data_IF_871387054963
#
_entry.id   IF_871387054963
#
_cell.length_a   1.000
_cell.length_b   1.000
_cell.length_c   1.000
_cell.angle_alpha   90.00
_cell.angle_beta   90.00
_cell.angle_gamma   90.00
#
_symmetry.space_group_name_H-M   'P 1'
#
loop_
_entity.id
_entity.type
_entity.pdbx_description
1 polymer ?
#
# COMPACT_ATOMS: atom_id res chain seq x y z
N UNK A 1 -16.47 -18.81 -1.40
CA UNK A 1 -17.02 -17.34 -1.26
C UNK A 1 -16.44 -16.61 -0.10
N UNK A 2 -17.48 -17.00 0.92
CA UNK A 2 -16.88 -16.07 2.21
C UNK A 2 -15.60 -16.11 2.52
N UNK A 3 -14.55 -17.20 2.42
CA UNK A 3 -12.92 -16.78 2.48
C UNK A 3 -12.40 -15.65 1.85
N UNK A 4 -12.78 -15.77 0.48
CA UNK A 4 -12.31 -14.91 -0.48
C UNK A 4 -13.07 -13.46 -0.65
N UNK A 5 -14.05 -12.70 0.43
CA UNK A 5 -14.21 -12.23 0.49
C UNK A 5 -13.85 -10.69 2.15
N UNK A 6 -13.28 -11.83 2.67
CA UNK A 6 -12.67 -11.70 3.94
C UNK A 6 -10.97 -11.44 3.29
N UNK A 7 -10.76 -11.75 2.72
CA UNK A 7 -9.41 -11.87 1.80
C UNK A 7 -9.60 -10.19 1.08
N UNK A 8 -10.60 -10.14 -0.03
CA UNK A 8 -10.50 -8.95 -0.57
C UNK A 8 -10.61 -7.97 0.38
N UNK A 9 -11.60 -7.68 1.48
CA UNK A 9 -12.27 -6.58 2.52
C UNK A 9 -11.00 -6.04 3.26
N UNK A 10 -9.75 -7.55 3.00
CA UNK A 10 -8.36 -6.98 4.41
C UNK A 10 -7.59 -6.11 3.16
N UNK A 11 -7.43 -6.70 1.89
CA UNK A 11 -6.56 -5.90 1.20
C UNK A 11 -7.16 -4.74 1.14
N UNK A 12 -8.37 -4.11 0.90
CA UNK A 12 -9.28 -2.96 0.25
C UNK A 12 -8.57 -1.98 1.68
N UNK A 13 -8.66 -2.75 2.41
CA UNK A 13 -8.07 -2.03 3.85
C UNK A 13 -7.09 -1.34 3.74
N UNK A 14 -6.00 -2.09 3.86
CA UNK A 14 -4.43 -2.00 3.32
C UNK A 14 -4.17 -0.77 2.43
N UNK A 15 -5.07 -1.33 1.05
CA UNK A 15 -5.12 -0.25 0.10
C UNK A 15 -5.52 1.44 0.56
N UNK A 16 -7.01 1.22 1.03
CA UNK A 16 -7.57 2.06 2.02
C UNK A 16 -5.88 3.10 2.41
N UNK A 17 -4.97 2.47 3.43
CA UNK A 17 -4.34 3.13 4.43
C UNK A 17 -3.14 3.50 3.12
N UNK A 18 -2.96 2.69 1.87
CA UNK A 18 -1.87 2.84 1.23
C UNK A 18 -1.96 3.97 0.44
N UNK A 19 -3.30 4.44 0.05
CA UNK A 19 -4.42 5.75 -1.26
C UNK A 19 -3.81 7.05 0.34
N UNK A 20 -4.18 6.33 1.91
CA UNK A 20 -4.53 7.68 2.79
C UNK A 20 -2.94 8.35 2.61
N UNK A 21 -1.60 7.47 2.91
CA UNK A 21 -0.19 7.52 3.10
C UNK A 21 0.49 8.26 2.01
N UNK A 22 -0.32 8.24 0.66
CA UNK A 22 0.53 9.04 -0.70
C UNK A 22 -0.38 10.28 -0.50
N UNK A 23 -1.41 10.57 -0.14
CA UNK A 23 -1.72 12.18 -0.16
C UNK A 23 -1.26 12.88 1.26
N UNK A 24 -1.68 12.18 2.16
CA UNK A 24 -0.78 12.90 3.44
C UNK A 24 0.71 13.19 3.21
N UNK A 25 1.33 12.29 1.98
CA UNK A 25 2.92 12.96 2.02
C UNK A 25 3.05 13.67 1.06
N UNK A 26 2.20 14.10 0.33
CA UNK A 26 1.65 14.81 -0.31
C UNK A 26 1.82 16.29 0.09
N UNK A 27 0.39 15.88 0.61
CA UNK A 27 0.42 17.26 1.51
C UNK A 27 0.93 17.99 2.49
N UNK A 28 2.09 17.23 3.13
CA UNK A 28 2.65 17.05 3.86
C UNK A 28 4.01 18.10 3.63
N UNK A 29 4.77 17.20 2.17
CA UNK A 29 5.40 18.23 1.33
C UNK A 29 4.93 19.64 0.78
N UNK A 30 3.76 19.73 0.72
CA UNK A 30 3.41 21.17 -0.06
C UNK A 30 2.98 22.15 1.51
N UNK A 31 2.62 21.43 2.55
CA UNK A 31 2.88 22.44 3.59
C UNK A 31 4.18 22.95 4.41
N UNK A 32 5.26 22.26 4.50
CA UNK A 32 6.60 22.73 4.51
C UNK A 32 7.16 23.40 3.05
N UNK A 33 6.45 23.83 2.24
CA UNK A 33 6.90 24.64 1.34
C UNK A 33 7.96 23.93 -0.07
N UNK A 34 7.79 22.64 -0.17
CA UNK A 34 8.90 22.04 -0.95
C UNK A 34 8.27 22.12 -2.38
N UNK A 35 9.01 22.49 -3.54
CA UNK A 35 8.81 22.92 -4.72
C UNK A 35 7.94 21.10 -5.23
N UNK A 36 7.31 21.68 -6.03
CA UNK A 36 6.23 20.61 -6.89
C UNK A 36 7.05 19.23 -7.31
N UNK A 37 8.25 19.52 -8.01
CA UNK A 37 9.23 18.26 -8.37
C UNK A 37 9.05 17.56 -7.11
N UNK A 38 9.65 18.00 -6.17
CA UNK A 38 9.84 17.11 -4.62
C UNK A 38 8.39 16.15 -4.84
N UNK A 39 7.43 16.84 -4.98
CA UNK A 39 5.84 16.13 -4.82
C UNK A 39 6.11 14.58 -5.53
N UNK A 40 6.37 15.19 -7.20
CA UNK A 40 6.69 13.71 -7.96
C UNK A 40 7.78 12.83 -7.42
N UNK A 41 9.10 13.40 -6.96
CA UNK A 41 10.09 12.24 -6.72
C UNK A 41 9.36 11.38 -4.98
N UNK A 42 8.52 11.94 -4.34
CA UNK A 42 7.75 11.13 -3.68
C UNK A 42 6.86 10.09 -4.25
N UNK A 43 5.90 10.70 -4.93
CA UNK A 43 5.26 9.58 -5.80
C UNK A 43 6.14 8.48 -6.34
N UNK A 44 7.18 8.84 -6.87
CA UNK A 44 7.89 7.91 -7.78
C UNK A 44 7.96 6.75 -7.03
N UNK A 45 8.80 7.53 -5.50
CA UNK A 45 9.04 6.43 -4.67
C UNK A 45 8.28 4.97 -4.33
N UNK A 46 6.68 5.88 -4.24
CA UNK A 46 6.08 4.69 -3.73
C UNK A 46 5.86 3.69 -4.99
N UNK A 47 6.55 3.39 -6.38
CA UNK A 47 5.98 2.89 -7.39
C UNK A 47 7.54 2.07 -7.85
N UNK A 48 8.60 2.89 -7.36
CA UNK A 48 9.82 2.75 -7.97
C UNK A 48 10.05 1.24 -7.50
N UNK A 49 10.18 1.14 -6.42
CA UNK A 49 10.85 -0.06 -5.80
C UNK A 49 9.97 -1.16 -5.48
N UNK A 50 8.59 -1.09 -6.12
CA UNK A 50 7.73 -2.24 -5.99
C UNK A 50 7.62 -2.56 -7.59
N UNK A 51 7.72 -2.14 -8.51
CA UNK A 51 8.14 -1.89 -10.03
C UNK A 51 9.51 -3.05 -9.76
N UNK A 52 10.37 -2.98 -9.46
CA UNK A 52 12.02 -3.44 -9.32
C UNK A 52 11.48 -4.93 -8.35
N UNK A 53 10.78 -4.99 -7.83
CA UNK A 53 11.31 -6.16 -6.91
C UNK A 53 9.85 -7.34 -6.57
N UNK A 54 8.87 -6.41 -7.91
CA UNK A 54 7.59 -7.53 -8.05
C UNK A 54 8.32 -8.86 -8.28
N UNK A 55 8.67 -9.33 -9.36
CA UNK A 55 9.60 -10.38 -9.78
C UNK A 55 9.74 -11.34 -8.73
N UNK A 56 10.99 -10.97 -7.85
CA UNK A 56 11.21 -11.28 -6.08
C UNK A 56 10.51 -12.01 -5.59
N UNK A 57 9.96 -11.02 -5.44
CA UNK A 57 8.13 -11.12 -3.92
C UNK A 57 7.19 -12.15 -4.67
N UNK A 58 6.88 -12.45 -5.93
CA UNK A 58 6.54 -12.88 -6.36
C UNK A 58 7.09 -14.25 -6.18
N UNK A 59 8.39 -15.07 -6.59
CA UNK A 59 8.95 -15.96 -6.37
C UNK A 59 9.64 -16.46 -5.20
N UNK A 60 9.38 -15.18 -4.04
CA UNK A 60 9.59 -15.69 -2.86
C UNK A 60 8.53 -16.50 -2.24
N UNK A 61 7.22 -15.99 -2.49
CA UNK A 61 5.50 -16.36 -2.10
C UNK A 61 5.50 -17.65 -2.50
N UNK A 62 5.97 -17.98 -3.84
CA UNK A 62 6.32 -19.31 -4.45
C UNK A 62 6.68 -20.23 -3.65
N UNK A 63 7.62 -19.56 -2.93
CA UNK A 63 8.81 -20.72 -2.01
C UNK A 63 8.06 -20.99 -0.95
N UNK A 64 7.79 -19.40 0.37
CA UNK A 64 7.70 -20.00 1.55
C UNK A 64 5.81 -19.94 1.91
N UNK A 65 4.98 -19.64 0.90
CA UNK A 65 3.89 -19.22 0.90
C UNK A 65 3.43 -17.90 1.28
N UNK A 66 2.16 -17.32 1.74
CA UNK A 66 1.87 -16.31 1.59
C UNK A 66 1.62 -15.86 3.19
N UNK A 67 1.34 -16.28 4.30
CA UNK A 67 1.95 -15.95 5.42
C UNK A 67 2.82 -15.03 5.79
N UNK A 68 4.29 -15.54 5.65
CA UNK A 68 5.53 -14.94 6.08
C UNK A 68 5.01 -13.33 5.41
N UNK A 69 4.75 -13.77 4.11
CA UNK A 69 4.81 -12.01 3.16
C UNK A 69 3.75 -11.04 3.59
N UNK A 70 2.69 -11.57 4.03
CA UNK A 70 1.08 -10.89 4.62
C UNK A 70 1.97 -10.49 6.13
N UNK A 71 2.76 -10.85 7.06
CA UNK A 71 2.86 -10.27 8.01
C UNK A 71 3.82 -9.32 8.08
N UNK A 72 5.12 -9.10 7.16
CA UNK A 72 6.02 -8.96 6.26
C UNK A 72 5.52 -7.22 6.20
N UNK A 73 4.53 -7.68 5.07
CA UNK A 73 3.42 -6.20 4.44
C UNK A 73 3.03 -5.38 5.43
N UNK A 74 2.75 -6.04 6.30
CA UNK A 74 1.86 -5.66 7.31
C UNK A 74 2.75 -4.67 8.68
N UNK A 75 3.56 -5.12 8.81
CA UNK A 75 4.96 -4.49 9.48
C UNK A 75 5.78 -3.43 8.94
N UNK A 76 5.99 -3.47 7.91
CA UNK A 76 6.19 -2.66 6.63
C UNK A 76 5.43 -1.48 6.57
N UNK A 77 3.74 -1.27 6.68
CA UNK A 77 2.69 -0.36 6.07
C UNK A 77 3.36 -0.06 7.77
N UNK A 78 2.78 -0.68 9.22
CA UNK A 78 2.77 0.03 10.27
C UNK A 78 3.96 0.87 10.30
N UNK A 79 5.46 0.49 9.72
CA UNK A 79 6.73 1.17 10.14
C UNK A 79 6.53 2.71 9.38
N UNK A 80 5.82 2.29 7.98
CA UNK A 80 5.28 3.54 7.37
C UNK A 80 5.15 4.63 7.80
N UNK A 81 3.83 4.37 8.54
CA UNK A 81 2.75 5.10 9.50
C UNK A 81 3.91 6.19 10.36
N UNK A 82 4.33 4.65 11.24
CA UNK A 82 5.18 5.69 12.62
C UNK A 82 6.05 6.74 12.45
N UNK A 83 6.82 6.48 10.87
CA UNK A 83 7.95 7.12 10.52
C UNK A 83 7.86 9.02 10.56
N UNK A 84 6.86 8.97 9.95
CA UNK A 84 7.10 10.70 10.52
C UNK A 84 6.27 11.48 11.42
N UNK A 85 5.82 10.08 12.56
CA UNK A 85 5.53 10.66 14.14
C UNK A 85 6.53 10.60 14.91
N UNK A 86 7.28 9.86 14.98
CA UNK A 86 8.85 9.06 15.50
C UNK A 86 10.01 10.16 14.97
N UNK A 87 9.90 10.60 13.81
CA UNK A 87 11.05 11.30 13.22
C UNK A 87 10.57 12.79 12.28
N UNK A 88 9.66 13.50 12.87
CA UNK A 88 9.25 14.68 12.22
C UNK A 88 10.33 15.76 11.72
N UNK A 89 9.55 16.72 10.92
CA UNK A 89 10.65 17.30 9.78
C UNK A 89 11.45 18.39 10.42
N UNK A 90 10.72 18.77 11.52
CA UNK A 90 11.77 19.89 12.26
C UNK A 90 13.34 19.41 12.32
N UNK A 91 13.40 18.34 12.58
CA UNK A 91 14.42 17.38 13.12
C UNK A 91 15.33 16.98 12.24
N UNK A 92 14.79 16.22 11.30
CA UNK A 92 15.28 15.43 10.76
C UNK A 92 14.51 16.00 9.16
N UNK A 93 14.02 16.98 8.92
CA UNK A 93 13.90 17.29 7.56
C UNK A 93 12.94 16.51 6.24
N UNK A 94 13.34 15.78 5.06
CA UNK A 94 12.24 15.17 4.12
C UNK A 94 12.52 14.26 4.16
N UNK A 95 13.56 13.02 5.19
CA UNK A 95 14.31 11.90 4.70
C UNK A 95 13.13 10.81 5.57
N UNK A 96 12.07 11.07 6.63
CA UNK A 96 10.86 10.35 6.97
C UNK A 96 9.34 10.26 5.85
N UNK A 97 9.78 11.03 5.24
CA UNK A 97 8.67 10.70 3.90
C UNK A 97 8.81 10.21 2.87
N UNK A 98 10.02 10.11 2.54
CA UNK A 98 10.71 9.19 1.55
C UNK A 98 10.88 7.87 2.18
N UNK A 99 11.02 7.92 3.33
CA UNK A 99 11.64 6.22 3.83
C UNK A 99 9.64 5.79 4.02
N UNK A 100 9.30 6.97 4.27
CA UNK A 100 8.01 6.17 4.75
C UNK A 100 7.08 5.62 2.71
N UNK A 101 7.68 6.37 1.92
CA UNK A 101 6.69 6.03 0.46
C UNK A 101 7.48 5.10 0.04
N UNK A 102 8.90 4.48 0.65
CA UNK A 102 9.71 3.00 0.03
C UNK A 102 8.64 2.22 0.73
N UNK A 103 8.53 2.20 2.04
CA UNK A 103 7.66 1.25 2.74
C UNK A 103 6.67 1.06 2.69
N UNK A 104 5.66 1.81 2.35
CA UNK A 104 4.38 2.18 2.25
C UNK A 104 4.07 1.37 1.01
N UNK A 105 5.04 1.61 0.09
CA UNK A 105 4.90 1.09 -1.84
C UNK A 105 5.34 -0.45 -1.29
N UNK A 106 6.52 -0.57 -0.81
CA UNK A 106 7.01 -2.49 -1.01
C UNK A 106 6.09 -3.16 -0.05
N UNK A 107 5.71 -2.53 1.14
CA UNK A 107 4.53 -3.30 1.90
C UNK A 107 3.17 -3.68 0.78
N UNK A 108 3.00 -2.43 0.45
CA UNK A 108 1.65 -2.48 -0.81
C UNK A 108 1.64 -3.91 -1.70
N UNK A 109 2.86 -3.88 -2.40
CA UNK A 109 3.58 -5.33 -3.34
C UNK A 109 2.96 -6.09 -2.92
N UNK A 110 3.89 -6.54 -1.74
CA UNK A 110 3.48 -7.58 -0.83
C UNK A 110 2.27 -7.89 -0.51
N UNK A 111 1.45 -7.34 -0.36
CA UNK A 111 0.04 -7.55 0.14
C UNK A 111 -0.51 -8.09 -1.51
N UNK A 112 -0.29 -7.30 -2.16
CA UNK A 112 -1.13 -6.84 -3.45
C UNK A 112 -1.04 -8.65 -4.26
N UNK A 113 0.64 -8.91 -4.10
CA UNK A 113 0.82 -9.98 -4.78
C UNK A 113 0.75 -11.67 -4.35
N UNK A 114 0.37 -11.42 -2.52
CA UNK A 114 -0.11 -12.48 -1.72
C UNK A 114 -1.59 -12.66 -1.80
N UNK A 115 -2.22 -11.44 -1.87
CA UNK A 115 -3.66 -11.32 -1.95
C UNK A 115 -4.03 -11.95 -3.23
N UNK A 116 -3.77 -11.57 -4.15
CA UNK A 116 -3.87 -12.26 -5.76
C UNK A 116 -3.56 -13.95 -6.14
N UNK A 117 -2.31 -14.45 -5.54
CA UNK A 117 -2.17 -15.87 -5.53
C UNK A 117 -2.87 -16.34 -4.76
N UNK A 118 -3.46 -15.76 -3.35
CA UNK A 118 -4.39 -16.51 -2.76
C UNK A 118 -5.67 -16.28 -3.26
N UNK A 119 -6.21 -15.48 -3.72
CA UNK A 119 -7.56 -15.72 -4.33
C UNK A 119 -7.42 -16.30 -5.35
N UNK A 120 -6.40 -16.44 -6.41
CA UNK A 120 -6.53 -17.86 -6.98
C UNK A 120 -6.82 -18.77 -6.80
N UNK A 121 -5.73 -19.19 -5.51
CA UNK A 121 -5.94 -20.81 -5.16
C UNK A 121 -6.99 -21.14 -4.94
N UNK A 122 -7.72 -20.13 -3.51
CA UNK A 122 -9.28 -20.36 -3.44
C UNK A 122 -10.25 -19.84 -4.44
N UNK A 123 -10.32 -20.06 -5.56
CA UNK A 123 -10.79 -19.38 -6.57
C UNK A 123 -10.92 -20.42 -7.77
N UNK A 124 -12.01 -20.91 -8.15
CA UNK A 124 -12.42 -22.26 -9.17
C UNK A 124 -12.52 -21.34 -11.00
N UNK A 125 -12.51 -22.13 -11.66
CA UNK A 125 -12.88 -21.96 -12.67
C UNK A 125 -14.43 -21.17 -13.51
N UNK A 126 -15.30 -21.29 -12.28
CA UNK A 126 -16.26 -20.74 -12.35
C UNK A 126 -16.52 -19.20 -11.74
N UNK A 127 -16.03 -19.33 -10.85
CA UNK A 127 -15.85 -17.85 -10.12
C UNK A 127 -14.46 -17.09 -9.81
N UNK A 128 -13.46 -17.55 -10.49
CA UNK A 128 -12.21 -16.65 -11.04
C UNK A 128 -12.64 -15.01 -11.04
N UNK A 129 -13.03 -15.47 -12.18
CA UNK A 129 -13.11 -13.48 -12.58
C UNK A 129 -14.17 -12.93 -11.65
N UNK A 130 -15.23 -13.38 -11.22
CA UNK A 130 -16.07 -12.84 -9.81
C UNK A 130 -14.96 -12.26 -8.92
N UNK A 131 -14.55 -13.17 -8.59
CA UNK A 131 -13.55 -12.71 -7.46
C UNK A 131 -12.37 -11.97 -7.38
N UNK A 132 -11.97 -11.66 -8.51
CA UNK A 132 -10.98 -10.48 -9.02
C UNK A 132 -12.03 -9.35 -9.33
N UNK A 133 -13.37 -9.54 -9.85
CA UNK A 133 -13.84 -8.15 -9.66
C UNK A 133 -14.56 -7.75 -8.51
N UNK A 134 -14.34 -8.92 -7.59
CA UNK A 134 -14.67 -7.98 -6.09
C UNK A 134 -13.66 -7.17 -5.50
N UNK A 135 -12.40 -7.69 -5.88
CA UNK A 135 -11.07 -7.12 -5.96
C UNK A 135 -10.90 -5.84 -6.28
N UNK A 136 -10.70 -5.59 -7.39
CA UNK A 136 -10.84 -4.45 -8.47
C UNK A 136 -11.92 -3.26 -7.90
N UNK A 137 -13.24 -3.45 -7.70
CA UNK A 137 -14.43 -2.73 -7.15
C UNK A 137 -13.63 -2.33 -5.47
N UNK A 138 -13.60 -3.07 -4.63
CA UNK A 138 -13.30 -2.62 -3.58
C UNK A 138 -11.71 -1.74 -3.40
N UNK A 139 -10.70 -2.21 -4.72
CA UNK A 139 -9.74 -0.99 -4.91
C UNK A 139 -10.10 0.10 -5.75
N UNK A 140 -11.53 -0.03 -5.98
CA UNK A 140 -11.60 1.75 -6.46
C UNK A 140 -12.55 2.02 -5.24
N UNK A 141 -13.10 1.33 -4.92
CA UNK A 141 -13.85 2.30 -3.53
C UNK A 141 -12.36 2.64 -2.09
N UNK A 142 -11.62 1.57 -1.86
CA UNK A 142 -10.80 1.98 -1.18
C UNK A 142 -9.78 3.00 -1.81
N UNK A 143 -9.37 3.48 -2.73
CA UNK A 143 -8.64 4.30 -3.49
C UNK A 143 -9.38 5.50 -3.54
N UNK A 144 -10.25 5.91 -3.38
CA UNK A 144 -11.40 6.51 -3.62
C UNK A 144 -11.57 7.07 -2.15
N UNK A 145 -12.04 6.26 -0.77
CA UNK A 145 -12.26 6.53 0.36
C UNK A 145 -11.46 6.98 1.32
N UNK A 146 -10.32 6.69 0.81
CA UNK A 146 -8.51 6.80 1.28
C UNK A 146 -8.42 8.20 1.64
N UNK A 147 -7.98 8.71 0.52
CA UNK A 147 -7.59 10.39 0.08
C UNK A 147 -8.57 11.08 0.41
N UNK A 148 -10.16 10.81 0.54
CA UNK A 148 -10.69 11.94 1.09
C UNK A 148 -10.68 11.47 2.93
N UNK A 149 -10.95 10.59 3.07
CA UNK A 149 -10.80 10.73 4.91
C UNK A 149 -9.60 11.14 5.58
N UNK A 150 -8.68 10.74 4.62
CA UNK A 150 -7.23 10.95 4.88
C UNK A 150 -7.48 12.78 4.80
N UNK A 151 -7.70 13.26 3.47
CA UNK A 151 -8.07 14.75 4.01
C UNK A 151 -8.95 15.81 4.91
N UNK A 152 -9.98 14.99 5.02
CA UNK A 152 -10.80 15.85 5.84
C UNK A 152 -10.48 15.43 7.39
N UNK A 153 -9.60 14.28 7.78
CA UNK A 153 -8.38 14.53 8.85
C UNK A 153 -7.33 15.57 9.32
N UNK A 154 -7.04 15.65 8.06
CA UNK A 154 -5.76 17.34 8.23
C UNK A 154 -6.39 18.28 8.07
N UNK A 155 -7.70 18.66 8.22
CA UNK A 155 -8.58 20.10 8.08
C UNK A 155 -8.90 20.49 9.37
#
# INVERSE_FOLDING_TARGET
MTKILKIVAFMALLHCGFTSSRVISTLYALHYGQPAWMVGVILSTYAAIPVLISIHVGKFIDKIGVRIPITVSFLMILAACLMPILFPYEQFGFWPIIVTSLLAGTGFVFTLISGQGLIGHLSNNKNRATAFTYQSIAFSISGSTGPVVAGYLID
#
